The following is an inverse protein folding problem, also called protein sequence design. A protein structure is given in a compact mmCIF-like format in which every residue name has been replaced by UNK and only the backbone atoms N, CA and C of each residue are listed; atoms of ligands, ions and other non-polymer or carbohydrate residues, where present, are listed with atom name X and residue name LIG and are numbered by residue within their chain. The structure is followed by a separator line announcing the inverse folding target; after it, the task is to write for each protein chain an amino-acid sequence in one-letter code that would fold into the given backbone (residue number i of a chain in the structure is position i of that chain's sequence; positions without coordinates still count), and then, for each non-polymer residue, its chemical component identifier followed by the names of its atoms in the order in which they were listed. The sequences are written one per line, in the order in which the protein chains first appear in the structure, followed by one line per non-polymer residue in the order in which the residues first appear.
data_IF_517940176117
#
_entry.id   IF_517940176117
#
_cell.length_a   1.000
_cell.length_b   1.000
_cell.length_c   1.000
_cell.angle_alpha   90.00
_cell.angle_beta   90.00
_cell.angle_gamma   90.00
#
_symmetry.space_group_name_H-M   'P 1'
#
loop_
_entity.id
_entity.type
_entity.pdbx_description
1 polymer ?
#
# COMPACT_ATOMS: atom_id res chain seq x y z
N UNK A 1 0.00 -8.21 45.77
CA UNK A 1 1.33 -8.06 44.67
C UNK A 1 0.50 -6.87 43.79
N UNK A 2 0.86 -5.53 43.76
CA UNK A 2 0.09 -4.53 42.55
C UNK A 2 0.91 -4.71 41.56
N UNK A 3 0.46 -5.41 40.37
CA UNK A 3 1.01 -5.17 39.20
C UNK A 3 0.78 -4.10 38.52
N UNK A 4 2.28 -3.63 37.87
CA UNK A 4 2.35 -2.42 37.49
C UNK A 4 1.87 -1.99 35.96
N UNK A 5 1.07 -1.37 35.16
CA UNK A 5 0.77 -1.23 34.09
C UNK A 5 1.35 -0.13 33.53
N UNK A 6 2.52 -0.64 32.66
CA UNK A 6 2.80 0.85 31.74
C UNK A 6 2.22 1.28 30.54
N UNK A 7 1.37 2.45 30.14
CA UNK A 7 1.44 2.60 28.89
C UNK A 7 2.08 3.13 28.22
N UNK A 8 2.26 2.76 26.77
CA UNK A 8 3.47 3.76 26.11
C UNK A 8 2.35 4.69 24.70
N UNK A 9 2.74 5.47 24.26
CA UNK A 9 2.05 6.12 23.13
C UNK A 9 3.82 6.18 22.18
N UNK A 10 3.03 5.70 20.84
CA UNK A 10 4.02 5.90 19.81
C UNK A 10 3.24 6.76 18.59
N UNK A 11 4.10 7.58 18.23
CA UNK A 11 3.74 7.77 16.88
C UNK A 11 4.44 7.30 16.00
N UNK A 12 3.15 6.69 14.77
CA UNK A 12 3.41 6.11 13.44
C UNK A 12 3.05 7.51 12.30
N UNK A 13 4.28 6.93 11.76
CA UNK A 13 4.32 7.47 9.85
C UNK A 13 4.10 6.48 9.12
N UNK A 14 3.34 7.07 8.50
CA UNK A 14 3.15 6.19 7.06
C UNK A 14 2.86 6.91 5.90
N UNK A 15 3.41 6.66 4.56
CA UNK A 15 3.47 7.03 3.29
C UNK A 15 2.25 6.58 2.48
N UNK A 16 1.62 7.17 2.46
CA UNK A 16 0.16 6.75 1.22
C UNK A 16 0.70 6.22 -0.33
N UNK A 17 0.17 5.06 -0.73
CA UNK A 17 0.68 5.65 -2.71
C UNK A 17 -0.64 6.09 -3.39
N UNK A 18 -0.17 6.42 -3.92
CA UNK A 18 -0.69 7.18 -5.03
C UNK A 18 -1.78 6.45 -5.55
N UNK A 19 -1.20 4.91 -6.25
CA UNK A 19 -2.27 3.88 -6.78
C UNK A 19 -2.48 3.04 -5.56
N UNK A 20 -4.37 3.17 -6.03
CA UNK A 20 -4.79 2.89 -5.44
C UNK A 20 -5.33 0.83 -4.99
N UNK A 21 -4.47 0.43 -6.36
CA UNK A 21 -5.04 -0.73 -6.96
C UNK A 21 -3.78 -1.45 -6.43
N UNK A 22 -2.85 -1.51 -5.82
CA UNK A 22 -1.29 -2.39 -4.75
C UNK A 22 -2.48 -3.33 -3.92
N UNK A 23 -0.91 -4.63 -4.18
CA UNK A 23 -1.91 -5.39 -3.21
C UNK A 23 -0.35 -6.04 -2.96
N UNK A 24 -0.20 -6.94 -1.57
CA UNK A 24 1.25 -7.26 -1.00
C UNK A 24 1.53 -8.37 -1.83
N UNK A 25 2.78 -8.65 -2.01
CA UNK A 25 3.07 -9.80 -2.85
C UNK A 25 2.94 -11.06 -1.76
N UNK A 26 3.26 -10.68 -0.35
CA UNK A 26 2.98 -11.93 0.51
C UNK A 26 1.76 -12.49 0.81
N UNK A 27 0.74 -11.09 1.12
CA UNK A 27 -0.22 -11.68 2.20
C UNK A 27 -1.28 -11.92 1.09
N UNK A 28 -1.58 -11.34 -0.21
CA UNK A 28 -2.14 -10.59 -0.97
C UNK A 28 -3.70 -9.70 -0.61
N UNK A 29 -3.14 -8.84 0.58
CA UNK A 29 -4.03 -7.95 0.82
C UNK A 29 -3.47 -6.49 0.39
N UNK A 30 -5.04 -5.95 0.18
CA UNK A 30 -4.82 -4.43 -0.82
C UNK A 30 -4.25 -3.50 0.46
N UNK A 31 -2.80 -2.65 -0.65
CA UNK A 31 -2.03 -1.62 0.51
C UNK A 31 -2.10 -0.44 0.23
N UNK A 32 -2.39 0.28 1.21
CA UNK A 32 -2.67 1.67 1.12
C UNK A 32 -1.53 2.47 1.78
N UNK A 33 -0.37 2.36 1.82
CA UNK A 33 1.33 2.72 1.74
C UNK A 33 1.71 1.88 2.31
N UNK A 34 2.83 2.60 2.74
CA UNK A 34 4.13 1.90 3.81
C UNK A 34 4.28 2.48 4.87
N UNK A 35 4.80 1.73 6.12
CA UNK A 35 5.33 2.16 7.08
C UNK A 35 6.78 2.89 6.83
N UNK A 36 6.75 4.31 7.23
CA UNK A 36 8.23 4.51 7.09
C UNK A 36 9.49 4.80 8.54
N UNK A 37 10.09 3.75 8.74
CA UNK A 37 10.86 4.06 9.96
C UNK A 37 11.85 4.95 10.32
N UNK A 38 12.40 5.77 9.28
CA UNK A 38 13.21 6.81 9.54
C UNK A 38 12.53 8.21 9.68
N UNK A 39 10.74 8.36 9.34
CA UNK A 39 10.14 9.28 10.10
C UNK A 39 9.52 8.78 11.24
N UNK A 40 9.41 7.48 11.81
CA UNK A 40 8.75 6.96 12.58
C UNK A 40 9.28 7.11 14.02
N UNK A 41 8.75 7.32 15.23
CA UNK A 41 9.15 7.72 16.90
C UNK A 41 10.21 7.16 17.06
N UNK A 42 10.60 7.30 18.27
CA UNK A 42 11.34 5.80 18.68
C UNK A 42 11.07 5.08 19.14
N UNK A 43 10.69 3.64 18.93
CA UNK A 43 10.50 2.36 19.29
C UNK A 43 9.49 2.39 18.06
N UNK A 44 9.62 2.06 17.10
CA UNK A 44 8.68 1.92 15.83
C UNK A 44 9.89 0.69 15.19
N UNK A 45 9.09 -0.12 14.53
CA UNK A 45 9.82 -1.33 13.72
C UNK A 45 11.19 -0.62 12.79
N UNK A 46 11.95 -1.19 13.14
CA UNK A 46 13.33 -0.75 12.24
C UNK A 46 12.89 -0.99 10.75
N UNK A 47 11.88 -1.89 10.25
CA UNK A 47 11.67 -1.90 8.39
C UNK A 47 10.55 -1.28 8.12
N UNK A 48 10.86 -1.04 6.99
CA UNK A 48 9.45 -0.93 6.49
C UNK A 48 8.20 -1.90 5.92
N UNK A 49 6.77 -1.45 6.41
CA UNK A 49 5.87 -2.67 6.21
C UNK A 49 5.09 -2.06 5.44
N UNK A 50 4.57 -2.67 4.57
CA UNK A 50 3.01 -2.67 3.72
C UNK A 50 1.83 -2.55 5.09
N UNK A 51 1.11 -1.46 4.30
CA UNK A 51 -0.03 -1.03 5.75
C UNK A 51 -1.38 -1.38 4.39
N UNK A 52 -2.67 -1.89 5.12
CA UNK A 52 -2.65 -2.34 6.72
C UNK A 52 -1.96 -3.44 7.43
N UNK A 53 -1.25 -4.39 6.42
CA UNK A 53 -1.38 -5.96 6.45
C UNK A 53 0.24 -6.30 7.30
N UNK A 54 1.28 -4.89 7.70
CA UNK A 54 1.99 -5.09 8.38
C UNK A 54 3.26 -6.24 7.87
N UNK A 55 3.05 -6.63 6.85
CA UNK A 55 4.34 -7.56 5.93
C UNK A 55 5.22 -6.43 5.50
N UNK A 56 6.22 -6.95 6.50
CA UNK A 56 7.72 -6.15 6.61
C UNK A 56 8.35 -6.92 5.01
N UNK A 57 8.65 -5.96 4.48
CA UNK A 57 10.40 -6.26 3.37
C UNK A 57 9.31 -7.09 2.25
N UNK A 58 7.95 -6.26 2.22
CA UNK A 58 6.89 -7.29 1.29
C UNK A 58 6.87 -6.36 -0.32
N UNK A 59 7.16 -6.82 -1.26
CA UNK A 59 6.68 -6.00 -2.50
C UNK A 59 5.26 -5.69 -2.57
N UNK A 60 4.70 -4.66 -3.38
CA UNK A 60 3.58 -4.41 -3.90
C UNK A 60 3.59 -5.25 -5.47
N UNK A 61 2.20 -5.36 -5.95
CA UNK A 61 2.19 -5.42 -7.16
C UNK A 61 0.49 -4.71 -7.53
N UNK A 62 0.38 -4.45 -9.09
CA UNK A 62 -0.77 -3.39 -9.58
C UNK A 62 -1.60 -4.20 -9.37
N UNK A 63 -2.86 -4.63 -9.03
CA UNK A 63 -4.08 -4.95 -9.92
C UNK A 63 -4.25 -4.24 -11.52
N UNK A 64 -3.98 -2.88 -11.62
CA UNK A 64 -4.43 -2.31 -12.26
C UNK A 64 -3.51 -2.65 -14.30
N UNK A 65 -4.13 -2.71 -14.61
CA UNK A 65 -3.07 -3.15 -16.07
C UNK A 65 -2.49 -1.92 -16.64
N UNK A 66 -2.99 -0.74 -16.47
CA UNK A 66 -2.36 0.18 -16.39
C UNK A 66 -2.90 1.44 -15.92
N UNK A 67 -1.67 1.89 -14.86
CA UNK A 67 -2.27 2.90 -13.94
C UNK A 67 -1.33 4.18 -14.01
N UNK A 68 -1.90 5.58 -14.14
CA UNK A 68 -1.09 6.88 -14.37
C UNK A 68 -1.66 7.52 -13.03
N UNK A 69 -0.73 8.91 -12.56
CA UNK A 69 -1.34 9.12 -11.57
C UNK A 69 -2.61 10.27 -11.91
N UNK A 70 -2.70 10.95 -13.19
CA UNK A 70 -3.57 11.65 -13.83
C UNK A 70 -5.05 10.93 -14.17
N UNK A 71 -4.58 9.62 -15.04
CA UNK A 71 -5.47 9.04 -15.80
C UNK A 71 -6.04 7.51 -14.61
N UNK A 72 -5.81 7.59 -13.50
CA UNK A 72 -6.31 6.37 -12.70
C UNK A 72 -5.73 5.31 -13.36
N UNK A 73 -6.91 4.26 -13.13
CA UNK A 73 -6.49 2.94 -14.03
C UNK A 73 -6.96 2.49 -15.04
N UNK A 74 -6.59 1.98 -15.95
CA UNK A 74 -6.92 2.24 -17.47
C UNK A 74 -7.09 0.27 -17.81
N UNK A 75 -8.36 0.30 -18.49
CA UNK A 75 -8.25 -1.16 -19.15
C UNK A 75 -7.12 -1.29 -20.61
N UNK A 76 -6.60 -1.98 -20.40
CA UNK A 76 -6.04 -2.84 -22.00
C UNK A 76 -6.59 -2.03 -23.20
N UNK A 77 -6.00 -1.44 -23.64
CA UNK A 77 -6.63 -1.14 -25.08
C UNK A 77 -7.14 -2.52 -25.80
N UNK A 78 -8.23 -3.05 -25.60
CA UNK A 78 -8.64 -4.12 -26.36
C UNK A 78 -8.93 -3.22 -27.59
N UNK A 79 -8.41 -3.67 -28.66
CA UNK A 79 -8.62 -3.57 -30.12
C UNK A 79 -10.32 -3.74 -30.44
N UNK A 80 -11.34 -2.47 -30.15
CA UNK A 80 -12.49 -3.11 -30.23
C UNK A 80 -12.57 -3.19 -31.33
N UNK A 81 -12.79 -3.70 -32.99
CA UNK A 81 -13.50 -3.60 -34.18
C UNK A 81 -14.53 -2.31 -33.99
N UNK A 82 -14.24 -0.87 -34.54
CA UNK A 82 -14.94 -0.39 -35.20
C UNK A 82 -16.22 -1.09 -35.76
N UNK A 83 -17.50 -0.80 -35.26
CA UNK A 83 -18.09 -1.29 -36.39
C UNK A 83 -17.84 -0.20 -37.72
N UNK A 84 -18.01 -0.79 -38.80
CA UNK A 84 -18.38 -0.06 -39.98
C UNK A 84 -19.80 1.00 -39.97
N UNK A 85 -19.71 2.27 -40.01
CA UNK A 85 -20.42 2.87 -40.38
C UNK A 85 -21.53 2.67 -41.03
N UNK A 86 -22.34 2.64 -40.52
CA UNK A 86 -23.58 2.40 -41.71
C UNK A 86 -24.10 3.39 -42.79
#
# INVERSE_FOLDING_TARGET
MSTLVRTHTRTHVEITFADPHLRCTRCQGWVTGYHDPERCGPGCSEGWANVPCGCERAGVDSMCPSWGPVDGCRCDPVDHPVPPEA
#
